data_IF_923707942230
#
_entry.id   IF_923707942230
#
_cell.length_a   1.000
_cell.length_b   1.000
_cell.length_c   1.000
_cell.angle_alpha   90.00
_cell.angle_beta   90.00
_cell.angle_gamma   90.00
#
_symmetry.space_group_name_H-M   'P 1'
#
loop_
_entity.id
_entity.type
_entity.pdbx_description
1 polymer ?
#
# COMPACT_ATOMS: atom_id res chain seq x y z
N UNK A 1 5.38 23.91 -61.55
CA UNK A 1 5.00 24.67 -60.76
C UNK A 1 3.62 23.86 -59.50
N UNK A 2 3.81 22.56 -59.21
CA UNK A 2 3.46 22.09 -58.20
C UNK A 2 4.01 21.69 -56.94
N UNK A 3 5.18 22.03 -56.58
CA UNK A 3 6.01 21.41 -55.34
C UNK A 3 6.09 22.23 -54.20
N UNK A 4 5.30 23.59 -54.47
CA UNK A 4 5.02 24.39 -53.23
C UNK A 4 3.84 24.26 -52.73
N UNK A 5 2.72 23.67 -53.07
CA UNK A 5 2.02 22.91 -52.27
C UNK A 5 2.12 21.61 -51.32
N UNK A 6 3.03 21.01 -51.79
CA UNK A 6 3.45 19.56 -51.85
C UNK A 6 3.93 19.52 -50.48
N UNK A 7 5.11 20.89 -50.25
CA UNK A 7 5.56 21.11 -49.34
C UNK A 7 5.35 21.48 -47.88
N UNK A 8 3.93 22.43 -48.31
CA UNK A 8 3.45 23.22 -47.27
C UNK A 8 2.30 22.22 -46.69
N UNK A 9 1.65 21.17 -46.99
CA UNK A 9 0.76 20.48 -46.47
C UNK A 9 2.35 19.22 -45.51
N UNK A 10 3.14 19.04 -46.38
CA UNK A 10 4.05 17.94 -45.49
C UNK A 10 4.94 19.17 -43.78
N UNK A 11 4.75 20.44 -44.49
CA UNK A 11 5.41 21.20 -42.68
C UNK A 11 3.96 21.22 -41.84
N UNK A 12 2.94 21.10 -42.47
CA UNK A 12 1.16 20.75 -41.44
C UNK A 12 1.43 20.13 -41.03
N UNK A 13 1.53 18.81 -41.08
CA UNK A 13 1.75 17.29 -41.02
C UNK A 13 2.77 17.09 -39.72
N UNK A 14 3.55 17.79 -40.02
CA UNK A 14 4.69 17.60 -39.17
C UNK A 14 4.72 18.43 -37.60
N UNK A 15 4.04 19.79 -38.00
CA UNK A 15 3.75 20.71 -36.62
C UNK A 15 2.73 20.09 -35.59
N UNK A 16 1.55 19.24 -36.61
CA UNK A 16 0.76 18.83 -35.50
C UNK A 16 1.45 18.14 -34.05
N UNK A 17 2.35 17.40 -34.20
CA UNK A 17 2.45 16.25 -32.79
C UNK A 17 3.43 17.60 -31.79
N UNK A 18 3.49 18.38 -32.14
CA UNK A 18 4.04 19.92 -31.38
C UNK A 18 3.34 20.44 -30.82
N UNK A 19 2.22 20.33 -31.18
CA UNK A 19 1.28 21.70 -30.61
C UNK A 19 0.34 20.55 -29.68
N UNK A 20 -0.21 18.68 -30.00
CA UNK A 20 -0.90 17.95 -28.89
C UNK A 20 0.27 17.74 -28.20
N UNK A 21 0.54 18.79 -27.38
CA UNK A 21 0.47 18.57 -25.70
C UNK A 21 -0.80 18.12 -25.21
N UNK A 22 -1.00 16.59 -25.00
CA UNK A 22 -2.35 16.34 -23.98
C UNK A 22 -2.03 17.05 -22.60
N UNK A 23 -2.51 18.05 -22.61
CA UNK A 23 -2.07 18.73 -21.10
C UNK A 23 -2.67 17.27 -20.45
N UNK A 24 -1.68 17.35 -19.16
CA UNK A 24 -1.71 16.31 -18.19
C UNK A 24 -3.30 17.08 -17.84
N UNK A 25 -4.39 16.61 -17.75
CA UNK A 25 -5.71 17.08 -17.37
C UNK A 25 -5.46 17.25 -15.82
N UNK A 26 -5.93 18.42 -15.52
CA UNK A 26 -6.09 19.08 -13.66
C UNK A 26 -6.69 17.46 -13.19
N UNK A 27 -5.23 17.58 -11.76
CA UNK A 27 -5.68 16.25 -11.24
C UNK A 27 -6.80 15.87 -10.53
N UNK A 28 -7.97 15.88 -11.54
CA UNK A 28 -9.00 15.55 -10.66
C UNK A 28 -9.48 14.07 -11.13
N UNK A 29 -10.27 12.78 -10.74
CA UNK A 29 -11.23 11.78 -10.76
C UNK A 29 -12.06 12.05 -12.11
N UNK A 30 -11.66 11.66 -12.75
CA UNK A 30 -12.60 11.67 -14.43
C UNK A 30 -13.82 10.61 -13.85
N UNK A 31 -14.71 11.06 -14.21
CA UNK A 31 -15.83 9.82 -13.80
C UNK A 31 -16.76 9.59 -15.30
N UNK A 32 -17.02 8.51 -16.13
CA UNK A 32 -17.55 8.33 -16.92
C UNK A 32 -19.03 7.63 -16.44
N UNK A 33 -19.84 8.05 -17.52
CA UNK A 33 -21.21 7.16 -17.46
C UNK A 33 -21.45 6.62 -18.71
N UNK A 34 -21.09 4.76 -18.48
CA UNK A 34 -21.63 3.76 -19.68
C UNK A 34 -22.79 3.19 -19.39
N UNK A 35 -24.09 3.56 -20.61
CA UNK A 35 -25.24 3.03 -20.50
C UNK A 35 -26.23 3.63 -19.32
N UNK A 36 -25.91 4.62 -18.76
CA UNK A 36 -26.17 4.99 -17.67
C UNK A 36 -25.72 5.33 -16.21
N UNK A 37 -25.15 4.23 -15.88
CA UNK A 37 -24.46 3.79 -15.09
C UNK A 37 -23.03 4.63 -14.82
N UNK A 38 -22.57 5.47 -13.59
CA UNK A 38 -21.49 5.84 -13.16
C UNK A 38 -20.41 4.50 -13.14
N UNK A 39 -18.98 4.75 -13.90
CA UNK A 39 -18.26 3.83 -14.15
C UNK A 39 -17.08 4.42 -13.12
N UNK A 40 -16.92 3.96 -12.07
CA UNK A 40 -15.76 4.80 -11.20
C UNK A 40 -14.15 4.78 -11.59
N UNK A 41 -13.91 5.47 -11.83
CA UNK A 41 -11.94 5.53 -12.14
C UNK A 41 -11.47 4.86 -10.74
N UNK A 42 -10.67 3.65 -10.86
CA UNK A 42 -10.72 3.00 -9.71
C UNK A 42 -8.80 3.43 -9.54
N UNK A 43 -8.38 4.06 -10.36
CA UNK A 43 -6.83 4.35 -10.35
C UNK A 43 -6.80 5.54 -9.49
N UNK A 44 -7.94 6.37 -9.68
CA UNK A 44 -7.66 7.70 -9.32
C UNK A 44 -8.56 7.77 -7.48
N UNK A 45 -9.67 6.39 -7.43
CA UNK A 45 -10.10 6.37 -6.33
C UNK A 45 -8.72 5.63 -5.15
N UNK A 46 -7.97 4.83 -5.74
CA UNK A 46 -6.85 4.54 -4.80
C UNK A 46 -5.71 5.55 -4.64
N UNK A 47 -5.69 6.29 -5.67
CA UNK A 47 -4.53 7.12 -5.52
C UNK A 47 -5.10 8.30 -4.44
N UNK A 48 -6.92 9.02 -4.24
CA UNK A 48 -7.11 9.48 -3.03
C UNK A 48 -6.97 8.64 -1.99
N UNK A 49 -7.86 7.40 -1.89
CA UNK A 49 -7.43 6.92 -0.69
C UNK A 49 -5.90 6.78 -0.18
N UNK A 50 -4.73 6.56 -1.07
CA UNK A 50 -3.19 6.23 -0.09
C UNK A 50 -2.77 7.59 -0.68
N UNK A 51 -3.39 8.52 -1.33
CA UNK A 51 -2.56 9.91 -0.92
C UNK A 51 -3.14 10.75 0.42
N UNK A 52 -3.76 9.50 1.64
CA UNK A 52 -3.99 11.04 3.04
C UNK A 52 -2.49 10.58 3.59
N UNK A 53 -1.80 12.26 3.52
CA UNK A 53 -0.77 12.59 4.49
C UNK A 53 -0.66 12.00 6.08
N UNK A 54 -1.64 11.55 6.30
CA UNK A 54 -2.43 10.86 8.06
C UNK A 54 -1.54 9.36 7.57
N UNK A 55 -2.13 8.54 5.96
CA UNK A 55 -1.53 7.59 5.66
C UNK A 55 -0.16 7.32 5.82
N UNK A 56 0.42 8.04 5.59
CA UNK A 56 1.88 7.68 5.66
C UNK A 56 2.87 8.33 6.48
N UNK A 57 2.19 9.04 7.82
CA UNK A 57 2.60 9.21 9.25
C UNK A 57 2.25 7.62 9.91
N UNK A 58 0.77 7.18 9.75
CA UNK A 58 0.38 5.97 10.34
C UNK A 58 1.53 5.16 10.16
N UNK A 59 1.55 4.59 9.11
CA UNK A 59 2.42 3.97 7.83
C UNK A 59 3.67 3.93 8.74
N UNK A 60 4.49 4.83 9.02
CA UNK A 60 5.63 5.14 9.41
C UNK A 60 5.39 5.24 11.41
N UNK A 61 4.33 5.12 11.94
CA UNK A 61 4.09 4.76 13.40
C UNK A 61 4.22 2.98 13.49
N UNK A 62 3.32 2.56 12.35
CA UNK A 62 3.00 1.35 12.56
C UNK A 62 4.48 0.65 12.01
N UNK A 63 5.26 0.92 11.28
CA UNK A 63 6.90 -0.01 11.44
C UNK A 63 7.50 0.63 12.59
N UNK A 64 7.58 1.60 13.45
CA UNK A 64 8.20 1.95 14.43
C UNK A 64 7.67 0.75 15.56
N UNK A 65 6.38 0.73 15.55
CA UNK A 65 5.67 -0.14 16.65
C UNK A 65 6.04 -1.75 16.35
N UNK A 66 6.25 -1.95 15.15
CA UNK A 66 6.38 -2.95 14.79
C UNK A 66 8.04 -3.44 15.23
N UNK A 67 8.85 -2.54 15.06
CA UNK A 67 10.52 -2.64 15.79
C UNK A 67 10.26 -2.88 17.57
N UNK A 68 9.96 -3.47 17.64
CA UNK A 68 10.07 -3.53 19.41
C UNK A 68 11.01 -4.24 20.02
N UNK A 69 12.26 -3.82 20.45
CA UNK A 69 14.01 -4.31 21.28
C UNK A 69 13.48 -5.52 21.39
N UNK A 70 14.16 -6.49 21.35
CA UNK A 70 14.14 -7.71 22.08
C UNK A 70 14.25 -7.82 23.47
N UNK A 71 14.39 -7.31 24.05
CA UNK A 71 14.53 -6.95 25.65
C UNK A 71 13.56 -6.80 25.72
N UNK A 72 12.52 -6.27 24.90
CA UNK A 72 10.46 -5.73 25.33
C UNK A 72 10.24 -6.90 24.61
N UNK A 73 10.25 -7.67 23.47
CA UNK A 73 9.28 -8.79 23.11
C UNK A 73 9.27 -9.85 24.06
N UNK A 74 7.88 -10.49 24.09
CA UNK A 74 6.98 -11.27 24.87
C UNK A 74 8.37 -12.82 24.56
N UNK A 75 8.45 -13.53 25.74
CA UNK A 75 8.89 -14.77 25.00
C UNK A 75 8.99 -15.39 24.15
N UNK A 76 7.50 -15.77 23.73
CA UNK A 76 6.59 -16.55 22.19
C UNK A 76 7.57 -15.95 21.26
N UNK A 77 8.24 -14.81 20.70
CA UNK A 77 8.02 -14.00 19.90
C UNK A 77 10.02 -14.24 19.61
N UNK A 78 10.25 -14.70 20.17
CA UNK A 78 12.08 -14.87 20.71
C UNK A 78 12.72 -16.34 20.72
N UNK A 79 11.70 -17.21 21.08
CA UNK A 79 11.83 -18.58 20.81
C UNK A 79 12.07 -19.08 22.44
N UNK A 80 12.36 -18.08 23.57
CA UNK A 80 11.87 -18.68 24.76
C UNK A 80 10.79 -19.12 25.45
N UNK A 81 10.72 -20.15 26.84
CA UNK A 81 10.17 -20.88 27.41
C UNK A 81 9.22 -19.58 28.01
N UNK A 82 7.61 -19.80 27.28
CA UNK A 82 6.61 -19.19 28.51
C UNK A 82 5.85 -19.95 29.49
N UNK A 83 4.95 -19.41 30.48
CA UNK A 83 4.76 -19.37 31.65
C UNK A 83 3.29 -20.46 31.18
N UNK A 84 2.36 -20.25 30.19
CA UNK A 84 1.52 -21.31 29.53
C UNK A 84 2.62 -23.21 29.09
N UNK A 85 3.58 -22.79 28.16
CA UNK A 85 4.09 -23.52 28.05
C UNK A 85 4.85 -24.41 29.32
N UNK A 86 5.32 -24.06 30.25
CA UNK A 86 5.79 -24.27 31.97
C UNK A 86 4.67 -24.84 32.52
N UNK A 87 3.43 -24.18 32.39
CA UNK A 87 2.32 -24.77 33.18
C UNK A 87 1.75 -25.96 32.38
N UNK A 88 1.76 -26.41 30.90
CA UNK A 88 1.25 -27.40 30.30
C UNK A 88 2.61 -28.59 30.79
N UNK A 89 3.61 -28.46 31.43
CA UNK A 89 4.35 -29.51 31.64
C UNK A 89 4.28 -29.69 33.20
N UNK A 90 3.79 -28.51 33.59
CA UNK A 90 3.87 -29.12 35.33
C UNK A 90 2.55 -29.36 35.91
N UNK A 91 1.58 -29.14 35.26
CA UNK A 91 0.11 -29.23 35.34
C UNK A 91 -0.04 -28.76 36.43
N UNK A 92 -1.08 -29.27 37.58
CA UNK A 92 -1.52 -28.55 38.79
C UNK A 92 -0.67 -28.19 39.76
N UNK A 93 0.67 -28.67 39.21
CA UNK A 93 1.66 -28.25 40.26
C UNK A 93 2.46 -26.69 40.06
N UNK A 94 1.76 -25.91 39.18
CA UNK A 94 2.49 -25.21 37.95
C UNK A 94 2.25 -23.71 40.05
N UNK A 95 3.53 -23.31 39.93
CA UNK A 95 4.02 -22.53 40.73
C UNK A 95 3.72 -22.96 42.87
N UNK A 96 3.58 -24.40 42.32
CA UNK A 96 3.49 -24.90 44.11
C UNK A 96 4.16 -26.09 44.23
N UNK A 97 5.30 -26.52 43.12
CA UNK A 97 6.56 -27.96 43.20
C UNK A 97 7.61 -27.30 42.14
N UNK A 98 8.50 -27.66 42.33
CA UNK A 98 9.53 -27.98 41.07
C UNK A 98 9.73 -29.57 40.46
N UNK A 99 8.21 -29.88 40.76
CA UNK A 99 8.10 -31.67 39.94
C UNK A 99 6.97 -31.36 39.22
N UNK A 100 7.05 -31.50 38.10
CA UNK A 100 5.97 -31.90 36.69
C UNK A 100 4.68 -32.94 38.10
N UNK A 101 3.51 -32.78 37.39
CA UNK A 101 2.41 -33.62 37.85
C UNK A 101 2.57 -35.45 36.84
N UNK A 102 2.68 -35.73 37.21
CA UNK A 102 2.94 -37.23 36.73
C UNK A 102 1.41 -37.96 35.99
N UNK A 103 1.70 -38.03 34.85
CA UNK A 103 0.05 -38.62 34.31
C UNK A 103 -0.07 -39.77 35.04
#
# INVERSE_FOLDING_TARGET
MKLLPTLAGLLLCAGLPLIAHAEEAPSGCTEVKVDGYKAPDYGCLSRQMGNDPQAAKATQKNKEAQNVPIEKRPPNQIGLSTPAATSVRMGNTFGTSVKPQRP
#
